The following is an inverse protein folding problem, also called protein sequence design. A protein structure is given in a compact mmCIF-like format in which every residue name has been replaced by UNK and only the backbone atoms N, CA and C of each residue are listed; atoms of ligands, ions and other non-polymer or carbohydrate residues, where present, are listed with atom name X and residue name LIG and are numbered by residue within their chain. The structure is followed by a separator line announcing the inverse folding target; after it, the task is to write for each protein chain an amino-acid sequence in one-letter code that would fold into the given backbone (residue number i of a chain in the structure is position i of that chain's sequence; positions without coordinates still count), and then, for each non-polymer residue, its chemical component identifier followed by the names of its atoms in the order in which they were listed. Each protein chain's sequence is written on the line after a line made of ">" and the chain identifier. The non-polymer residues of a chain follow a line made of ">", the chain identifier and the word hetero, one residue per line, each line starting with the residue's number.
data_IF_110115581864
#
_entry.id   IF_110115581864
#
_cell.length_a   1.000
_cell.length_b   1.000
_cell.length_c   1.000
_cell.angle_alpha   90.00
_cell.angle_beta   90.00
_cell.angle_gamma   90.00
#
_symmetry.space_group_name_H-M   'P 1'
#
loop_
_entity.id
_entity.type
_entity.pdbx_description
1 polymer ?
#
# COMPACT_ATOMS: atom_id res chain seq x y z
N UNK A 1 3.42 -18.62 2.17
CA UNK A 1 2.45 -17.71 1.60
C UNK A 1 2.28 -16.44 2.73
N UNK A 2 2.41 -15.45 1.90
CA UNK A 2 3.15 -14.21 2.81
C UNK A 2 1.27 -13.82 3.41
N UNK A 3 0.85 -13.75 4.70
CA UNK A 3 -0.64 -12.99 5.18
C UNK A 3 -0.57 -11.76 5.56
N UNK A 4 -0.89 -11.28 4.94
CA UNK A 4 -0.84 -9.41 5.13
C UNK A 4 -2.56 -9.79 6.02
N UNK A 5 -2.69 -8.57 6.88
CA UNK A 5 -3.56 -8.08 7.70
C UNK A 5 -4.22 -6.66 7.47
N UNK A 6 -5.53 -6.82 7.06
CA UNK A 6 -5.85 -5.51 7.15
C UNK A 6 -6.96 -5.04 7.90
N UNK A 7 -6.90 -3.90 8.06
CA UNK A 7 -7.54 -3.69 9.16
C UNK A 7 -9.19 -3.57 8.65
N UNK A 8 -10.36 -4.24 9.28
CA UNK A 8 -11.45 -4.05 9.21
C UNK A 8 -12.32 -3.18 9.87
N UNK A 9 -13.26 -2.16 10.37
CA UNK A 9 -14.11 -1.06 10.28
C UNK A 9 -15.35 -2.11 10.97
N UNK A 10 -15.83 -2.31 12.10
CA UNK A 10 -17.22 -2.81 12.43
C UNK A 10 -18.42 -1.79 13.00
N UNK A 11 -19.13 -1.39 12.21
CA UNK A 11 -19.93 -0.72 13.08
C UNK A 11 -21.41 -0.69 13.22
N UNK A 12 -22.21 -1.15 14.12
CA UNK A 12 -23.72 -1.42 14.64
C UNK A 12 -24.51 -0.93 13.89
N UNK A 13 -25.16 -1.49 13.28
CA UNK A 13 -26.69 -0.60 12.01
C UNK A 13 -27.73 -0.55 13.34
N UNK A 14 -27.92 0.69 13.46
CA UNK A 14 -29.43 1.22 13.93
C UNK A 14 -31.12 0.39 13.89
N UNK A 15 -30.91 -0.57 12.57
CA UNK A 15 -31.81 -1.54 12.27
C UNK A 15 -31.17 -3.45 12.92
N UNK A 16 -30.28 -2.86 13.96
CA UNK A 16 -29.88 -4.62 14.08
C UNK A 16 -28.85 -5.16 13.03
N UNK A 17 -28.02 -5.83 13.76
CA UNK A 17 -26.64 -6.11 12.84
C UNK A 17 -25.09 -5.89 13.02
N UNK A 18 -24.45 -6.44 11.94
CA UNK A 18 -23.37 -5.17 12.17
C UNK A 18 -22.96 -5.31 10.68
N UNK A 19 -22.45 -3.61 10.62
CA UNK A 19 -21.30 -4.01 9.28
C UNK A 19 -19.91 -3.87 9.40
N UNK A 20 -19.43 -4.19 8.25
CA UNK A 20 -17.85 -4.44 8.60
C UNK A 20 -17.06 -3.89 7.07
N UNK A 21 -16.16 -3.04 6.92
CA UNK A 21 -16.02 -2.56 6.03
C UNK A 21 -14.14 -2.45 6.16
N UNK A 22 -13.40 -3.07 4.80
CA UNK A 22 -12.36 -3.06 4.88
C UNK A 22 -11.36 -1.16 4.53
N UNK A 23 -10.82 -1.14 5.28
CA UNK A 23 -10.17 0.94 5.29
C UNK A 23 -9.43 0.46 4.23
N UNK A 24 -8.71 -0.04 3.69
CA UNK A 24 -7.36 -0.26 2.91
C UNK A 24 -7.91 -0.67 1.38
N UNK A 25 -9.32 -1.00 1.19
CA UNK A 25 -9.72 -1.58 0.30
C UNK A 25 -11.25 -1.10 -0.01
N UNK A 26 -11.63 0.25 0.40
CA UNK A 26 -12.78 0.29 0.06
C UNK A 26 -13.45 0.03 -1.39
N UNK A 27 -14.90 -0.33 -0.80
CA UNK A 27 -15.68 -1.26 -1.68
C UNK A 27 -15.58 -2.88 -1.25
N UNK A 28 -14.79 -2.91 -0.18
CA UNK A 28 -15.08 -4.45 0.24
C UNK A 28 -15.80 -4.42 1.56
N UNK A 29 -17.19 -4.72 1.64
CA UNK A 29 -18.33 -4.36 2.59
C UNK A 29 -18.53 -5.93 3.09
N UNK A 30 -19.01 -6.33 3.83
CA UNK A 30 -19.90 -7.35 4.42
C UNK A 30 -20.66 -6.81 5.52
N UNK A 31 -21.37 -7.59 5.96
CA UNK A 31 -22.98 -7.58 6.68
C UNK A 31 -23.37 -8.57 7.53
N UNK A 32 -23.72 -9.04 8.77
CA UNK A 32 -24.20 -10.44 9.48
C UNK A 32 -25.02 -9.68 10.46
N UNK A 33 -25.72 -10.68 11.20
CA UNK A 33 -26.75 -10.39 11.95
C UNK A 33 -26.12 -10.40 13.58
N UNK A 34 -24.67 -11.13 13.79
CA UNK A 34 -23.84 -11.30 14.61
C UNK A 34 -22.35 -10.30 14.69
N UNK A 35 -22.17 -10.30 15.24
CA UNK A 35 -19.89 -10.02 14.75
C UNK A 35 -19.49 -11.22 14.29
N UNK A 36 -19.66 -12.29 14.75
CA UNK A 36 -19.09 -13.31 14.48
C UNK A 36 -19.28 -13.29 12.84
N UNK A 37 -20.73 -13.49 12.57
CA UNK A 37 -21.16 -13.85 11.23
C UNK A 37 -20.30 -12.54 10.18
N UNK A 38 -20.34 -11.48 10.65
CA UNK A 38 -20.04 -10.16 9.97
C UNK A 38 -18.09 -10.51 9.69
N UNK A 39 -17.78 -10.72 10.77
CA UNK A 39 -16.16 -10.83 10.67
C UNK A 39 -16.23 -12.46 9.66
N UNK A 40 -16.86 -13.41 9.40
CA UNK A 40 -16.98 -14.78 8.68
C UNK A 40 -16.51 -13.67 6.87
N UNK A 41 -18.16 -13.38 7.45
CA UNK A 41 -18.27 -12.90 5.86
C UNK A 41 -17.30 -12.05 5.20
N UNK A 42 -16.90 -10.57 5.86
CA UNK A 42 -15.86 -9.78 5.08
C UNK A 42 -14.82 -10.65 5.32
N UNK A 43 -13.95 -11.59 5.61
CA UNK A 43 -13.02 -12.65 5.71
C UNK A 43 -13.19 -12.89 4.05
N UNK A 44 -14.42 -14.23 3.87
CA UNK A 44 -14.30 -14.51 2.66
C UNK A 44 -14.66 -13.43 1.66
N UNK A 45 -15.69 -12.20 1.50
CA UNK A 45 -15.69 -11.02 0.70
C UNK A 45 -14.10 -10.22 0.44
N UNK A 46 -13.12 -10.99 1.63
CA UNK A 46 -11.53 -10.12 1.44
C UNK A 46 -10.90 -11.35 0.56
N UNK A 47 -10.81 -12.57 0.69
CA UNK A 47 -10.30 -13.72 0.14
C UNK A 47 -10.70 -13.58 -1.83
N UNK A 48 -12.26 -13.42 -1.68
CA UNK A 48 -12.83 -12.83 -3.15
C UNK A 48 -12.27 -11.64 -4.06
N UNK A 49 -12.26 -10.50 -2.82
CA UNK A 49 -11.67 -9.16 -3.63
C UNK A 49 -10.10 -9.74 -4.01
N UNK A 50 -9.43 -9.91 -3.45
CA UNK A 50 -7.61 -10.32 -3.55
C UNK A 50 -7.74 -11.46 -4.98
N UNK A 51 -8.84 -12.16 -4.59
CA UNK A 51 -9.07 -13.21 -6.50
C UNK A 51 -9.11 -12.78 -7.17
N UNK A 52 -9.67 -12.05 -7.28
CA UNK A 52 -10.85 -11.07 -8.51
C UNK A 52 -9.49 -10.13 -8.92
N UNK A 53 -8.75 -9.32 -8.15
CA UNK A 53 -7.37 -8.63 -8.31
C UNK A 53 -6.06 -9.06 -8.57
N UNK A 54 -6.08 -10.33 -8.51
CA UNK A 54 -5.12 -11.31 -8.87
C UNK A 54 -4.39 -11.14 -10.18
N UNK A 55 -5.41 -10.75 -11.28
CA UNK A 55 -4.97 -10.51 -12.58
C UNK A 55 -4.27 -9.14 -12.52
N UNK A 56 -4.45 -8.45 -11.53
CA UNK A 56 -3.67 -7.04 -11.75
C UNK A 56 -3.23 -7.09 -10.65
N UNK A 57 -1.87 -7.46 -9.82
CA UNK A 57 -1.08 -6.98 -9.19
C UNK A 57 -0.99 -5.52 -8.64
N UNK A 58 -0.94 -4.64 -9.48
CA UNK A 58 -1.18 -3.02 -9.35
C UNK A 58 -1.95 -2.79 -8.37
N UNK A 59 -3.44 -3.79 -8.05
CA UNK A 59 -4.63 -3.32 -7.88
C UNK A 59 -4.72 -3.37 -6.25
N UNK A 60 -3.82 -4.70 -5.72
CA UNK A 60 -3.99 -5.48 -4.52
C UNK A 60 -3.21 -4.23 -3.41
N UNK A 61 -3.80 -2.48 -2.97
CA UNK A 61 -3.20 -2.57 -1.77
C UNK A 61 -2.49 -2.74 -0.72
N UNK A 62 -1.56 -2.06 -0.28
CA UNK A 62 -0.79 -2.61 0.50
C UNK A 62 -1.55 -2.10 2.03
N UNK A 63 -1.53 -3.11 3.17
CA UNK A 63 -1.95 -3.35 4.20
C UNK A 63 -1.13 -1.77 4.86
N UNK A 64 -2.16 -0.93 5.02
CA UNK A 64 -1.80 0.49 6.27
C UNK A 64 -1.20 0.21 8.06
N UNK A 65 -0.23 0.57 8.61
CA UNK A 65 -0.52 0.76 9.98
C UNK A 65 -1.89 1.17 10.81
N UNK A 66 -2.65 0.47 11.29
CA UNK A 66 -3.56 1.29 12.10
C UNK A 66 -3.37 3.01 12.52
N UNK A 67 -2.60 3.19 13.13
CA UNK A 67 -1.95 4.79 13.48
C UNK A 67 -1.99 5.35 12.08
N UNK A 68 -1.77 5.21 11.30
CA UNK A 68 -1.65 5.76 9.61
C UNK A 68 -3.33 5.98 9.23
N UNK A 69 -4.10 4.85 9.47
CA UNK A 69 -5.18 4.70 9.38
C UNK A 69 -6.27 5.84 10.18
N UNK A 70 -5.97 5.95 11.38
CA UNK A 70 -6.24 6.66 12.63
C UNK A 70 -6.20 8.25 11.93
N UNK A 71 -4.86 8.88 11.45
CA UNK A 71 -4.40 9.76 11.34
C UNK A 71 -5.52 10.35 9.87
N UNK A 72 -5.99 9.43 9.14
CA UNK A 72 -6.71 9.85 7.57
C UNK A 72 -7.60 10.17 7.72
N UNK A 73 -8.15 11.54 7.57
CA UNK A 73 -9.31 12.26 7.55
C UNK A 73 -10.24 11.94 6.49
N UNK A 74 -10.14 11.46 5.38
CA UNK A 74 -11.20 10.39 4.33
C UNK A 74 -11.92 9.03 5.21
N UNK A 75 -10.92 8.36 6.16
CA UNK A 75 -11.63 7.18 6.93
C UNK A 75 -12.21 8.04 8.05
N UNK A 76 -12.27 8.83 8.29
CA UNK A 76 -12.86 9.63 10.02
C UNK A 76 -14.73 9.36 10.23
N UNK A 77 -15.31 9.45 9.04
CA UNK A 77 -17.08 9.10 9.20
C UNK A 77 -16.66 7.11 9.67
N UNK A 78 -15.89 5.95 8.44
CA UNK A 78 -16.12 4.74 8.90
C UNK A 78 -15.52 4.17 10.32
N UNK A 79 -14.32 5.20 11.03
CA UNK A 79 -13.61 5.21 12.30
C UNK A 79 -14.86 5.83 13.54
N UNK A 80 -15.39 6.48 12.82
CA UNK A 80 -16.51 7.26 14.76
C UNK A 80 -17.40 5.91 14.67
N UNK A 81 -17.29 5.34 16.19
CA UNK A 81 -17.66 4.68 17.00
C UNK A 81 -17.51 2.74 16.25
N UNK A 82 -16.70 2.52 15.70
CA UNK A 82 -16.39 1.40 15.04
C UNK A 82 -15.38 1.17 15.66
N UNK A 83 -15.67 -0.21 15.63
CA UNK A 83 -14.50 -1.43 16.26
C UNK A 83 -13.77 -1.94 14.91
N UNK A 84 -12.49 -1.69 15.77
CA UNK A 84 -11.44 -2.14 14.49
C UNK A 84 -11.20 -3.39 14.51
N UNK A 85 -10.53 -4.43 13.84
CA UNK A 85 -10.42 -5.84 13.74
C UNK A 85 -9.35 -6.30 12.86
N UNK A 86 -8.54 -6.53 12.88
CA UNK A 86 -7.29 -6.94 11.85
C UNK A 86 -8.29 -8.79 11.66
N UNK A 87 -8.35 -8.59 9.71
CA UNK A 87 -8.94 -9.84 9.03
C UNK A 87 -7.60 -10.17 8.57
N UNK A 88 -7.38 -11.81 8.18
CA UNK A 88 -6.15 -12.22 7.26
C UNK A 88 -6.44 -12.30 6.24
N UNK A 89 -5.73 -11.65 5.34
CA UNK A 89 -5.97 -11.88 4.13
C UNK A 89 -4.74 -13.03 3.52
N UNK A 90 -5.32 -14.14 2.73
CA UNK A 90 -4.43 -14.93 1.71
C UNK A 90 -3.57 -14.20 0.83
N UNK A 91 -2.82 -13.15 0.95
CA UNK A 91 -2.11 -12.96 -0.25
C UNK A 91 -1.64 -14.00 -1.21
N UNK A 92 -2.11 -14.31 -2.27
CA UNK A 92 -0.86 -15.22 -3.00
C UNK A 92 0.36 -14.32 -3.45
N UNK A 93 1.45 -15.51 -3.27
CA UNK A 93 2.84 -14.95 -3.64
C UNK A 93 3.09 -13.91 -4.83
N UNK A 94 3.85 -13.23 -4.75
CA UNK A 94 3.96 -11.96 -5.90
C UNK A 94 4.46 -12.93 -6.75
N UNK A 95 4.17 -12.95 -7.86
CA UNK A 95 4.30 -13.16 -8.92
C UNK A 95 6.18 -12.73 -9.78
N UNK A 96 6.70 -13.42 -9.87
CA UNK A 96 8.19 -13.07 -11.03
C UNK A 96 7.69 -12.79 -12.58
N UNK A 97 7.78 -10.91 -12.66
CA UNK A 97 7.01 -11.05 -14.00
C UNK A 97 9.16 -10.63 -14.80
N UNK A 98 9.08 -10.87 -15.81
CA UNK A 98 10.21 -11.09 -16.86
C UNK A 98 10.69 -9.54 -17.06
N UNK A 99 11.22 -8.89 -17.60
CA UNK A 99 11.77 -7.81 -17.80
C UNK A 99 12.40 -7.75 -18.83
N UNK A 100 12.42 -7.10 -19.89
CA UNK A 100 13.71 -6.91 -21.10
C UNK A 100 14.33 -5.25 -20.68
N UNK A 101 15.53 -4.97 -20.28
CA UNK A 101 16.11 -3.46 -20.52
C UNK A 101 17.53 -3.38 -20.58
N UNK A 102 17.86 -2.24 -21.25
CA UNK A 102 19.09 -2.06 -21.53
C UNK A 102 19.70 -1.43 -20.56
N UNK A 103 21.11 -1.77 -20.19
CA UNK A 103 22.17 -1.37 -18.97
C UNK A 103 23.96 -1.38 -19.88
N UNK A 104 24.08 -0.30 -18.89
CA UNK A 104 25.77 -0.14 -19.36
C UNK A 104 25.99 -1.52 -19.22
N UNK A 105 27.42 -1.90 -19.81
CA UNK A 105 28.11 -2.95 -19.98
C UNK A 105 28.59 -3.28 -18.95
N UNK A 106 29.84 -2.28 -18.68
CA UNK A 106 30.48 -2.40 -17.28
C UNK A 106 29.92 -2.48 -15.98
N UNK A 107 28.41 -1.39 -15.34
CA UNK A 107 27.72 -1.67 -14.93
C UNK A 107 27.33 -3.36 -14.67
N UNK A 108 27.06 -3.75 -15.83
CA UNK A 108 26.12 -5.24 -15.52
C UNK A 108 27.17 -6.10 -15.09
N UNK A 109 28.54 -6.21 -15.87
CA UNK A 109 29.39 -6.95 -15.23
C UNK A 109 29.86 -6.50 -13.47
N UNK A 110 30.13 -5.31 -13.01
CA UNK A 110 29.68 -4.65 -11.88
C UNK A 110 28.75 -5.60 -11.10
N UNK A 111 27.65 -5.35 -11.51
CA UNK A 111 26.73 -6.04 -11.00
C UNK A 111 26.52 -7.59 -10.77
N UNK A 112 27.05 -8.39 -11.57
CA UNK A 112 27.45 -9.63 -12.02
C UNK A 112 28.02 -10.41 -10.84
N UNK A 113 29.28 -9.57 -10.79
CA UNK A 113 30.25 -9.79 -9.89
C UNK A 113 30.16 -9.67 -8.39
N UNK A 114 29.06 -8.31 -8.20
CA UNK A 114 28.51 -8.61 -6.95
C UNK A 114 27.30 -9.52 -6.20
N UNK A 115 26.99 -9.44 -7.01
CA UNK A 115 25.71 -10.64 -6.78
C UNK A 115 25.86 -12.21 -6.70
N UNK A 116 27.05 -12.30 -8.01
CA UNK A 116 27.91 -13.54 -7.35
C UNK A 116 28.75 -13.81 -5.64
N UNK A 117 29.25 -12.60 -5.63
CA UNK A 117 30.01 -12.33 -4.33
C UNK A 117 28.43 -12.75 -3.45
N UNK A 118 27.52 -12.00 -3.29
CA UNK A 118 26.36 -12.28 -2.52
C UNK A 118 25.94 -13.45 -2.37
N UNK A 119 26.05 -13.95 -3.31
CA UNK A 119 25.29 -15.28 -3.92
C UNK A 119 23.91 -15.07 -3.88
N UNK A 120 23.28 -14.05 -4.30
CA UNK A 120 22.20 -13.78 -5.08
C UNK A 120 21.99 -13.73 -6.64
N UNK A 121 21.04 -13.77 -7.15
CA UNK A 121 20.48 -13.55 -8.47
C UNK A 121 20.94 -12.23 -9.19
N UNK A 122 21.23 -11.77 -10.21
CA UNK A 122 21.42 -11.21 -10.64
C UNK A 122 19.52 -9.96 -10.21
N UNK A 123 18.98 -10.77 -10.77
CA UNK A 123 17.13 -10.03 -10.43
C UNK A 123 16.63 -9.38 -9.29
N UNK A 124 17.13 -10.58 -8.33
CA UNK A 124 17.13 -10.48 -6.89
C UNK A 124 17.83 -8.91 -6.47
N UNK A 125 19.25 -8.61 -7.10
CA UNK A 125 20.19 -7.77 -6.52
C UNK A 125 19.45 -6.59 -7.27
N UNK A 126 18.86 -6.44 -8.63
CA UNK A 126 18.21 -5.75 -9.00
C UNK A 126 17.03 -4.85 -8.12
N UNK A 127 15.62 -6.28 -8.02
CA UNK A 127 14.91 -6.29 -7.23
C UNK A 127 15.22 -5.04 -5.62
N UNK A 128 15.84 -5.77 -5.22
CA UNK A 128 16.92 -4.57 -3.63
C UNK A 128 17.22 -3.53 -4.18
N UNK A 129 18.01 -3.31 -5.06
CA UNK A 129 18.39 -1.74 -5.29
C UNK A 129 16.76 -0.96 -5.69
N UNK A 130 16.07 -1.95 -6.37
CA UNK A 130 15.09 -1.17 -6.51
C UNK A 130 14.08 -0.77 -5.74
N UNK A 131 14.10 -1.74 -4.62
CA UNK A 131 13.02 -1.46 -3.62
C UNK A 131 13.86 -0.37 -2.44
N UNK A 132 14.83 -0.24 -2.00
CA UNK A 132 16.01 0.43 -1.67
C UNK A 132 15.84 2.13 -1.74
N UNK A 133 15.76 1.96 -3.36
CA UNK A 133 15.73 3.26 -4.20
C UNK A 133 13.91 3.67 -3.50
N UNK A 134 13.06 3.08 -3.69
CA UNK A 134 11.71 3.46 -3.72
C UNK A 134 11.45 3.82 -2.29
N UNK A 135 11.79 3.07 -1.34
CA UNK A 135 11.87 3.38 0.01
C UNK A 135 12.61 4.48 0.70
N UNK A 136 13.87 5.33 -0.01
CA UNK A 136 14.24 6.53 0.18
C UNK A 136 13.78 7.34 -1.02
N UNK A 137 12.87 7.55 -1.40
CA UNK A 137 11.87 8.55 -1.95
C UNK A 137 10.27 8.26 -1.32
N UNK A 138 10.51 7.22 -1.30
CA UNK A 138 8.92 7.36 -0.27
C UNK A 138 8.70 7.69 0.95
N UNK A 139 10.11 7.82 1.92
CA UNK A 139 9.97 8.82 2.80
C UNK A 139 9.99 10.17 2.74
N UNK A 140 9.82 10.40 1.37
CA UNK A 140 9.10 12.16 0.97
C UNK A 140 7.97 12.15 0.19
N UNK A 141 7.90 11.29 -0.49
CA UNK A 141 6.34 10.82 -0.79
C UNK A 141 5.36 9.43 -1.05
N UNK A 142 4.52 9.42 -0.81
CA UNK A 142 3.65 8.19 -0.73
C UNK A 142 3.86 6.86 -1.91
N UNK A 143 3.81 5.90 -1.70
CA UNK A 143 4.18 5.02 -2.90
C UNK A 143 2.59 5.29 -3.67
N UNK A 144 1.17 5.93 -3.38
CA UNK A 144 0.28 6.07 -4.12
C UNK A 144 0.10 7.38 -4.69
N UNK A 145 1.24 8.30 -4.62
CA UNK A 145 1.59 9.74 -5.06
C UNK A 145 1.81 9.45 -6.41
N UNK A 146 2.45 8.05 -6.70
CA UNK A 146 2.84 7.63 -8.07
C UNK A 146 1.31 7.12 -8.76
N UNK A 147 0.83 8.70 -9.27
CA UNK A 147 -0.02 8.11 -10.59
C UNK A 147 0.16 7.54 -11.95
N UNK A 148 0.39 6.20 -12.04
CA UNK A 148 1.32 5.74 -13.37
C UNK A 148 -0.43 5.86 -14.28
N UNK A 149 -0.28 7.06 -15.02
CA UNK A 149 -1.54 7.15 -16.33
C UNK A 149 -0.60 6.23 -17.14
N UNK A 150 -1.67 5.43 -17.34
CA UNK A 150 -1.19 4.39 -18.79
C UNK A 150 -2.11 4.58 -20.02
N UNK A 151 -2.82 6.43 -19.84
CA UNK A 151 -3.14 6.52 -21.46
C UNK A 151 -3.20 7.91 -21.18
N UNK A 152 -1.82 9.55 -21.43
CA UNK A 152 -1.86 10.33 -22.42
C UNK A 152 -0.26 10.93 -22.19
N UNK A 153 0.03 11.02 -23.34
CA UNK A 153 0.90 11.90 -23.47
C UNK A 153 0.98 13.55 -23.41
N UNK A 154 0.72 13.91 -22.49
CA UNK A 154 0.91 15.10 -21.61
C UNK A 154 1.24 15.64 -20.41
N UNK A 155 2.36 16.40 -20.49
CA UNK A 155 3.04 16.87 -19.09
C UNK A 155 1.62 17.53 -18.57
N UNK A 156 1.95 17.29 -17.26
CA UNK A 156 1.23 18.29 -15.80
C UNK A 156 2.02 18.43 -15.31
N UNK A 157 1.78 19.87 -14.86
CA UNK A 157 3.11 21.02 -14.13
C UNK A 157 3.20 20.40 -12.52
N UNK A 158 4.44 20.09 -12.14
CA UNK A 158 4.33 20.02 -10.40
C UNK A 158 4.63 21.53 -9.94
N UNK A 159 3.45 21.72 -9.47
CA UNK A 159 3.17 23.10 -8.59
C UNK A 159 4.30 22.60 -7.16
N UNK A 160 5.64 23.53 -7.10
CA UNK A 160 6.29 23.87 -5.61
C UNK A 160 5.49 23.61 -4.52
N UNK A 161 5.75 23.14 -3.64
CA UNK A 161 5.37 23.40 -1.94
C UNK A 161 6.18 24.46 -1.38
N UNK A 162 5.12 25.73 -1.31
CA UNK A 162 6.20 26.99 -1.07
C UNK A 162 6.82 27.04 0.20
N UNK A 163 7.51 28.18 0.17
CA UNK A 163 8.86 27.59 1.05
C UNK A 163 8.76 28.19 2.15
N UNK A 164 9.72 27.33 3.13
CA UNK A 164 10.02 27.95 4.93
C UNK A 164 9.59 29.19 4.98
N UNK A 165 8.96 29.70 5.99
CA UNK A 165 8.79 30.74 6.93
C UNK A 165 10.11 29.99 7.87
N UNK A 166 11.37 30.49 8.08
CA UNK A 166 12.26 30.72 9.17
C UNK A 166 11.82 32.03 9.93
N UNK A 167 11.42 32.10 10.65
CA UNK A 167 11.27 33.13 11.98
C UNK A 167 12.74 33.67 12.30
N UNK A 168 13.14 34.50 12.05
CA UNK A 168 14.08 35.34 12.29
C UNK A 168 14.18 35.62 13.94
N UNK A 169 15.67 35.26 14.68
CA UNK A 169 15.94 35.34 15.67
C UNK A 169 16.37 36.85 15.78
N UNK A 170 15.74 37.40 16.84
CA UNK A 170 15.95 39.16 17.22
C UNK A 170 16.74 38.64 18.32
N UNK A 171 18.37 39.52 17.93
CA UNK A 171 19.07 39.68 19.22
C UNK A 171 19.25 41.21 19.37
N UNK A 172 18.55 41.04 20.78
CA UNK A 172 19.19 43.06 21.09
C UNK A 172 20.20 42.94 21.84
N UNK A 173 20.84 44.22 20.99
CA UNK A 173 21.80 44.87 21.61
C UNK A 173 21.96 45.68 22.33
#
# INVERSE_FOLDING_TARGET
>A
MRTDFYTCAFTRDPDGGWTAVVLDLPGVVSEGETFAEAQSNISEALELDVEARRARPEAVPTPRPIADLMDDPDLAGELDGATLVQIAAPLPPPKSVPITMTIDDHLLANVDQLAKFLRVSRSSFFADAVRDKMESLTGKLSPYDIRVDSSAGEAIEARPISKRRTTKRRVVA
#
